data_IF_938779043154
#
_entry.id   IF_938779043154
#
_cell.length_a   1.000
_cell.length_b   1.000
_cell.length_c   1.000
_cell.angle_alpha   90.00
_cell.angle_beta   90.00
_cell.angle_gamma   90.00
#
_symmetry.space_group_name_H-M   'P 1'
#
loop_
_entity.id
_entity.type
_entity.pdbx_description
1 polymer ?
#
# COMPACT_ATOMS: atom_id res chain seq x y z
N UNK A 1 -8.33 -18.46 -6.88
CA UNK A 1 -6.40 -18.22 -6.06
C UNK A 1 -6.77 -17.42 -5.09
N UNK A 2 -6.44 -17.54 -3.82
CA UNK A 2 -6.58 -16.83 -2.34
C UNK A 2 -5.66 -15.66 -2.34
N UNK A 3 -6.77 -14.64 -2.39
CA UNK A 3 -5.80 -13.39 -2.08
C UNK A 3 -4.63 -14.01 -0.83
N UNK A 4 -3.39 -13.30 -1.22
CA UNK A 4 -2.49 -13.37 -0.11
C UNK A 4 -2.73 -12.25 0.74
N UNK A 5 -2.19 -12.08 1.94
CA UNK A 5 -2.67 -11.51 3.15
C UNK A 5 -2.58 -9.90 2.64
N UNK A 6 -3.11 -9.18 3.67
CA UNK A 6 -2.38 -7.61 3.43
C UNK A 6 -1.20 -6.66 3.46
N UNK A 7 -0.47 -7.18 2.19
CA UNK A 7 0.85 -7.03 2.60
C UNK A 7 1.05 -4.98 2.49
N UNK A 8 0.93 -4.51 3.58
CA UNK A 8 0.81 -2.82 3.55
C UNK A 8 1.49 -2.14 4.58
N UNK A 9 2.37 -1.11 4.93
CA UNK A 9 2.30 -0.53 5.99
C UNK A 9 2.69 1.04 5.70
N UNK A 10 2.46 1.49 6.64
CA UNK A 10 2.33 3.31 7.03
C UNK A 10 3.24 3.41 7.36
N UNK A 11 4.43 4.69 6.91
CA UNK A 11 5.03 6.00 7.39
C UNK A 11 5.41 7.00 8.22
N UNK A 12 5.65 7.27 8.67
CA UNK A 12 5.03 8.96 9.48
C UNK A 12 6.90 9.10 9.07
N UNK A 13 6.86 10.11 8.23
CA UNK A 13 8.35 10.92 8.37
C UNK A 13 8.80 11.69 9.40
N UNK A 14 9.37 11.64 10.09
CA UNK A 14 9.30 12.56 11.55
C UNK A 14 9.79 13.69 10.96
N UNK A 15 9.07 15.49 11.53
CA UNK A 15 9.08 16.38 11.42
C UNK A 15 10.57 17.02 11.37
N UNK A 16 11.68 16.68 12.26
CA UNK A 16 12.74 16.79 12.52
C UNK A 16 14.05 16.37 11.38
N UNK A 17 13.34 15.08 10.57
CA UNK A 17 14.06 14.45 9.54
C UNK A 17 13.70 15.52 8.32
N UNK A 18 12.98 15.80 8.12
CA UNK A 18 12.82 16.75 7.01
C UNK A 18 13.37 18.30 7.48
N UNK A 19 13.32 18.56 8.71
CA UNK A 19 14.46 19.93 8.48
C UNK A 19 16.05 19.61 8.91
N UNK A 20 16.14 18.06 9.10
CA UNK A 20 17.54 18.18 9.01
C UNK A 20 17.90 17.88 7.29
N UNK A 21 17.30 17.46 6.37
CA UNK A 21 16.75 17.08 4.91
C UNK A 21 17.41 18.49 4.76
N UNK A 22 16.56 19.31 4.74
CA UNK A 22 16.76 20.86 4.56
C UNK A 22 18.05 21.09 4.78
N UNK A 23 18.69 21.24 6.37
CA UNK A 23 19.72 21.94 6.11
C UNK A 23 20.99 21.37 5.86
N UNK A 24 20.69 19.99 5.87
CA UNK A 24 22.09 19.09 5.16
C UNK A 24 22.27 19.46 3.55
N UNK A 25 21.34 19.45 2.61
CA UNK A 25 21.06 19.24 1.54
C UNK A 25 20.95 20.63 0.90
N UNK A 26 21.82 21.83 0.43
CA UNK A 26 22.15 22.86 0.50
C UNK A 26 20.72 23.16 -1.15
N UNK A 27 20.46 22.21 -1.37
CA UNK A 27 19.48 22.74 -2.90
C UNK A 27 18.16 22.24 -2.69
N UNK A 28 17.86 22.33 -0.66
CA UNK A 28 16.55 22.38 -0.89
C UNK A 28 16.10 23.37 0.18
N UNK A 29 17.05 24.23 0.98
CA UNK A 29 17.14 25.55 1.95
C UNK A 29 16.55 26.33 1.48
N UNK A 30 16.05 26.52 0.13
CA UNK A 30 15.21 27.71 -0.29
C UNK A 30 13.84 26.88 -0.80
N UNK A 31 13.85 25.61 -0.86
CA UNK A 31 12.86 24.79 -1.69
C UNK A 31 11.75 23.74 -0.34
N UNK A 32 12.35 23.50 0.66
CA UNK A 32 11.67 23.03 1.69
C UNK A 32 10.30 23.89 2.35
N UNK A 33 10.77 25.23 2.92
CA UNK A 33 10.18 26.22 3.28
C UNK A 33 8.97 26.20 2.39
N UNK A 34 9.10 26.34 0.95
CA UNK A 34 7.72 26.78 0.27
C UNK A 34 7.28 25.43 -0.33
N UNK A 35 7.66 24.17 -0.01
CA UNK A 35 7.04 22.53 -0.49
C UNK A 35 6.56 22.02 0.65
N UNK A 36 6.41 23.16 2.12
CA UNK A 36 5.37 23.53 3.00
C UNK A 36 4.40 24.63 3.03
N UNK A 37 5.12 25.70 2.20
CA UNK A 37 3.78 26.64 1.50
C UNK A 37 3.05 25.87 0.03
N UNK A 38 1.62 26.43 -0.21
CA UNK A 38 0.84 25.39 -0.22
C UNK A 38 1.25 25.49 -2.18
N UNK A 39 2.58 26.39 -2.38
CA UNK A 39 3.06 26.68 -3.79
C UNK A 39 3.83 25.72 -5.02
N UNK A 40 4.24 25.12 -4.16
CA UNK A 40 5.72 24.15 -4.89
C UNK A 40 4.92 22.78 -5.12
N UNK A 41 5.27 22.16 -6.36
CA UNK A 41 4.10 20.81 -7.17
C UNK A 41 4.89 19.73 -6.57
N UNK A 42 3.92 19.10 -5.92
CA UNK A 42 3.60 17.45 -6.68
C UNK A 42 5.20 16.62 -6.03
N UNK A 43 5.40 17.36 -7.59
CA UNK A 43 6.64 16.05 -7.94
C UNK A 43 8.19 16.16 -7.00
N UNK A 44 8.54 17.50 -6.37
CA UNK A 44 9.41 17.90 -5.46
C UNK A 44 8.75 16.81 -4.40
N UNK A 45 7.93 16.51 -3.66
CA UNK A 45 7.77 15.92 -2.51
C UNK A 45 7.85 14.02 -2.77
N UNK A 46 7.69 14.06 -4.26
CA UNK A 46 8.16 12.18 -4.65
C UNK A 46 9.13 11.93 -4.48
N UNK A 47 9.99 13.58 -5.15
CA UNK A 47 11.73 13.31 -5.50
C UNK A 47 12.50 13.49 -3.98
N UNK A 48 12.24 14.16 -2.72
CA UNK A 48 12.22 13.56 -1.66
C UNK A 48 12.33 12.43 -0.82
N UNK A 49 10.81 11.76 -1.31
CA UNK A 49 10.77 10.54 -0.76
C UNK A 49 11.53 9.71 -1.13
N UNK A 50 11.81 9.41 -2.75
CA UNK A 50 12.91 8.25 -3.24
C UNK A 50 14.69 8.82 -2.82
N UNK A 51 14.21 10.10 -2.57
CA UNK A 51 16.39 10.27 -1.60
C UNK A 51 16.11 10.06 -0.21
N UNK A 52 14.96 10.30 0.18
CA UNK A 52 14.82 9.94 1.83
C UNK A 52 14.98 7.77 1.39
N UNK A 53 14.35 7.21 1.02
CA UNK A 53 14.25 5.64 0.51
C UNK A 53 15.91 5.23 0.53
N UNK A 54 16.51 6.06 -0.61
CA UNK A 54 18.01 5.66 -0.91
C UNK A 54 18.87 5.96 0.19
N UNK A 55 18.51 7.34 0.96
CA UNK A 55 19.59 7.54 2.11
C UNK A 55 19.66 6.68 3.08
N UNK A 56 18.13 6.16 3.84
CA UNK A 56 18.14 5.59 4.64
C UNK A 56 18.70 4.13 4.75
N UNK A 57 18.42 3.74 3.66
CA UNK A 57 19.18 2.33 3.25
C UNK A 57 20.60 1.99 2.72
N UNK A 58 21.40 3.62 2.52
CA UNK A 58 22.31 3.20 2.80
C UNK A 58 23.49 3.66 3.64
N UNK A 59 22.90 4.40 4.76
CA UNK A 59 22.99 4.76 6.05
C UNK A 59 23.65 3.07 6.60
N UNK A 60 22.20 2.57 6.58
CA UNK A 60 22.04 1.14 7.57
C UNK A 60 23.60 -0.03 6.68
N UNK A 61 23.84 0.27 5.43
CA UNK A 61 25.07 0.20 4.45
C UNK A 61 26.10 0.18 5.43
N UNK A 62 26.32 1.93 5.64
CA UNK A 62 27.34 2.37 5.96
C UNK A 62 28.14 2.05 7.26
N UNK A 63 26.75 1.26 8.22
CA UNK A 63 26.96 0.69 9.60
C UNK A 63 27.16 -0.57 9.13
N UNK A 64 27.84 -1.33 7.90
CA UNK A 64 28.30 -2.38 8.11
C UNK A 64 27.41 -3.33 7.97
N UNK A 65 26.10 -3.10 7.60
CA UNK A 65 24.82 -3.98 7.31
C UNK A 65 24.72 -4.58 5.96
N UNK A 66 24.60 -5.55 5.64
CA UNK A 66 24.12 -6.60 4.29
C UNK A 66 22.58 -7.16 4.21
N UNK A 67 21.87 -6.85 5.65
CA UNK A 67 20.23 -7.32 5.13
C UNK A 67 19.72 -6.22 6.46
N UNK A 68 18.45 -5.90 6.39
CA UNK A 68 17.39 -5.65 7.08
C UNK A 68 15.95 -5.82 6.82
N UNK A 69 15.36 -5.80 8.19
CA UNK A 69 13.83 -6.19 8.15
C UNK A 69 13.28 -4.60 7.75
N UNK A 70 12.27 -5.06 6.98
CA UNK A 70 11.44 -3.75 6.75
C UNK A 70 11.07 -3.13 7.39
N UNK A 71 10.30 -3.41 8.81
CA UNK A 71 10.43 -2.73 9.94
C UNK A 71 11.63 -1.56 10.08
N UNK A 72 12.70 -2.06 9.98
CA UNK A 72 14.16 -1.51 10.29
C UNK A 72 14.41 -0.28 9.25
N UNK A 73 13.99 -0.42 7.59
CA UNK A 73 14.10 0.23 6.72
C UNK A 73 13.02 1.26 6.70
N UNK A 74 11.95 1.28 7.31
CA UNK A 74 11.40 2.19 7.41
C UNK A 74 10.36 2.03 9.45
N UNK A 75 11.50 2.66 10.03
CA UNK A 75 11.39 2.79 11.40
C UNK A 75 10.20 3.77 11.86
N UNK A 76 9.69 3.04 12.61
CA UNK A 76 8.31 3.43 13.21
C UNK A 76 7.24 3.51 12.18
N UNK A 77 7.23 2.42 10.98
CA UNK A 77 6.15 2.07 10.55
C UNK A 77 5.11 1.34 11.32
N UNK A 78 3.75 1.25 10.95
CA UNK A 78 2.89 0.59 11.16
C UNK A 78 2.08 -0.18 9.91
N UNK A 79 2.17 -1.40 10.56
CA UNK A 79 1.87 -2.61 9.74
C UNK A 79 2.00 -3.88 10.48
N UNK A 80 1.58 -5.12 9.51
CA UNK A 80 1.51 -6.32 10.05
C UNK A 80 2.96 -6.76 10.41
N UNK A 81 3.30 -7.89 11.50
CA UNK A 81 4.47 -7.74 11.87
C UNK A 81 4.81 -9.07 11.05
N UNK A 82 4.38 -9.67 10.02
CA UNK A 82 4.74 -10.49 9.01
C UNK A 82 5.79 -9.26 7.89
N UNK A 83 4.62 -8.42 7.34
CA UNK A 83 4.93 -7.52 6.20
C UNK A 83 6.25 -6.75 6.71
N UNK A 84 6.36 -6.33 7.89
CA UNK A 84 7.31 -5.56 8.72
C UNK A 84 8.51 -6.54 8.81
N UNK A 85 8.59 -7.95 9.20
CA UNK A 85 9.44 -9.09 9.44
C UNK A 85 10.12 -9.73 8.28
N UNK A 86 9.77 -8.96 6.77
CA UNK A 86 10.63 -9.39 5.60
C UNK A 86 12.26 -8.54 5.40
N UNK A 87 13.25 -9.51 5.65
CA UNK A 87 14.55 -9.75 5.57
C UNK A 87 14.55 -9.29 4.22
N UNK A 88 15.31 -8.03 3.73
CA UNK A 88 15.37 -7.90 2.76
C UNK A 88 17.33 -7.71 2.52
N UNK A 89 18.20 -8.03 1.48
CA UNK A 89 19.38 -7.49 0.98
C UNK A 89 19.31 -5.96 1.22
N UNK A 90 20.45 -5.28 1.91
CA UNK A 90 20.77 -4.07 1.33
C UNK A 90 21.71 -4.02 -0.14
N UNK A 91 21.07 -2.96 -0.81
CA UNK A 91 22.00 -3.11 -2.49
C UNK A 91 21.99 -1.14 -1.89
N UNK A 92 23.22 -0.91 -2.32
CA UNK A 92 23.68 0.92 -2.17
C UNK A 92 22.86 0.97 -3.47
N UNK A 93 21.56 2.05 -2.79
CA UNK A 93 20.97 2.79 -3.60
C UNK A 93 20.93 4.58 -4.44
N UNK A 94 20.94 4.27 -5.78
CA UNK A 94 20.91 5.16 -6.04
C UNK A 94 19.36 6.39 -6.96
N UNK A 95 18.97 7.43 -7.07
CA UNK A 95 17.78 7.85 -7.40
C UNK A 95 17.77 7.96 -9.00
N UNK A 96 16.74 7.17 -9.73
CA UNK A 96 16.27 7.20 -11.21
C UNK A 96 15.12 7.76 -11.17
N UNK A 97 15.08 8.96 -12.32
CA UNK A 97 13.78 9.39 -12.53
C UNK A 97 13.16 8.41 -13.93
N UNK A 98 11.53 7.91 -13.45
CA UNK A 98 11.42 6.86 -14.97
C UNK A 98 10.60 8.24 -16.03
N UNK A 99 11.42 8.27 -17.13
CA UNK A 99 10.93 8.52 -18.27
C UNK A 99 9.19 8.17 -18.65
N UNK A 100 8.61 7.58 -18.16
CA UNK A 100 7.28 6.97 -18.55
C UNK A 100 7.23 5.95 -17.16
N UNK A 101 5.46 5.61 -17.40
CA UNK A 101 5.05 4.91 -16.07
C UNK A 101 5.41 3.87 -15.92
N UNK A 102 5.99 3.83 -14.66
CA UNK A 102 6.25 2.06 -14.44
C UNK A 102 5.18 1.50 -13.45
N UNK A 103 4.56 0.24 -13.73
CA UNK A 103 4.98 -0.49 -14.96
C UNK A 103 4.66 -0.93 -15.66
N UNK A 104 3.62 0.29 -16.65
CA UNK A 104 3.06 0.32 -17.75
C UNK A 104 3.83 0.08 -18.61
N UNK A 105 4.54 1.34 -18.86
CA UNK A 105 5.71 1.16 -20.21
C UNK A 105 6.51 0.59 -20.48
N UNK A 106 7.10 -1.08 -19.84
CA UNK A 106 7.77 -2.06 -19.89
C UNK A 106 9.75 -1.09 -19.79
N UNK A 107 9.27 0.01 -20.03
CA UNK A 107 10.81 0.53 -20.86
C UNK A 107 12.05 0.31 -19.82
N UNK A 108 11.90 0.45 -18.12
CA UNK A 108 12.83 0.54 -17.13
C UNK A 108 13.69 -0.94 -16.93
N UNK A 109 14.50 -1.41 -18.31
CA UNK A 109 15.30 -2.57 -17.93
C UNK A 109 16.03 -2.68 -16.68
N UNK A 110 16.84 -1.96 -15.63
CA UNK A 110 17.57 -2.10 -14.38
C UNK A 110 16.49 -1.92 -13.52
N UNK A 111 15.29 -1.91 -13.31
CA UNK A 111 14.14 -2.03 -11.97
C UNK A 111 14.70 -2.31 -11.08
N UNK A 112 15.32 -4.02 -10.92
CA UNK A 112 16.12 -4.62 -9.74
C UNK A 112 17.70 -3.78 -9.41
N UNK A 113 17.96 -2.90 -10.48
CA UNK A 113 19.71 -3.00 -9.80
C UNK A 113 20.17 -1.75 -9.08
N UNK A 114 20.01 -1.92 -8.21
CA UNK A 114 20.01 -0.85 -6.48
C UNK A 114 19.57 0.39 -6.83
N UNK A 115 18.17 0.83 -7.67
CA UNK A 115 18.01 1.68 -7.83
C UNK A 115 16.56 2.44 -7.04
N UNK A 116 16.17 3.47 -6.61
CA UNK A 116 14.81 3.55 -6.47
C UNK A 116 14.56 4.80 -7.85
N UNK A 117 13.17 4.22 -7.85
CA UNK A 117 12.93 4.84 -8.92
C UNK A 117 11.34 5.91 -8.65
N UNK A 118 11.74 6.94 -8.73
CA UNK A 118 10.38 8.47 -9.26
C UNK A 118 10.31 8.21 -9.76
N UNK A 119 8.78 7.41 -9.96
CA UNK A 119 7.88 7.07 -11.08
C UNK A 119 7.41 8.58 -12.39
N UNK A 120 6.97 8.12 -12.87
CA UNK A 120 6.29 9.47 -13.98
C UNK A 120 5.06 9.57 -13.17
N UNK A 121 4.92 11.29 -13.80
CA UNK A 121 3.67 11.84 -12.75
C UNK A 121 2.29 11.24 -13.94
N UNK A 122 1.00 10.91 -12.58
CA UNK A 122 -0.31 9.98 -12.88
C UNK A 122 -0.07 8.45 -12.77
N UNK A 123 1.01 7.76 -12.34
CA UNK A 123 1.46 6.52 -12.41
C UNK A 123 0.30 6.03 -11.17
N UNK A 124 -0.34 4.96 -11.66
CA UNK A 124 -1.31 3.91 -10.55
C UNK A 124 -0.57 2.82 -9.75
N UNK A 125 0.79 2.85 -9.78
CA UNK A 125 1.28 1.69 -8.91
C UNK A 125 2.36 2.37 -8.03
N UNK A 126 2.77 3.19 -7.86
CA UNK A 126 3.61 3.85 -6.91
C UNK A 126 4.04 5.41 -7.59
N UNK A 127 4.20 6.61 -6.79
CA UNK A 127 4.79 7.59 -7.09
C UNK A 127 6.44 7.44 -6.75
N UNK A 128 7.01 5.88 -5.97
CA UNK A 128 8.32 6.08 -5.85
C UNK A 128 8.00 4.60 -5.71
N UNK A 129 9.17 3.68 -6.47
CA UNK A 129 9.01 2.29 -6.41
C UNK A 129 10.93 1.68 -6.31
N UNK A 130 10.84 0.33 -5.35
CA UNK A 130 12.01 0.01 -4.89
C UNK A 130 12.13 -1.70 -4.79
N UNK A 131 12.91 -2.32 -5.57
CA UNK A 131 12.83 -3.66 -5.56
C UNK A 131 14.07 -4.17 -4.32
N UNK A 132 13.53 -5.07 -3.61
CA UNK A 132 14.45 -5.38 -2.49
C UNK A 132 14.48 -6.98 -2.88
N UNK A 133 15.69 -7.78 -2.91
CA UNK A 133 15.73 -9.29 -3.04
C UNK A 133 15.36 -9.86 -1.19
N UNK A 134 15.15 -10.79 -1.20
CA UNK A 134 15.03 -11.22 -0.15
C UNK A 134 16.39 -11.95 0.52
N UNK A 135 16.75 -11.99 1.78
CA UNK A 135 17.45 -12.11 2.35
C UNK A 135 18.09 -13.49 2.75
N UNK A 136 16.61 -14.12 3.42
CA UNK A 136 16.62 -15.19 3.87
C UNK A 136 16.04 -16.82 2.84
N UNK A 137 16.66 -16.28 1.47
CA UNK A 137 16.66 -17.43 1.10
C UNK A 137 15.52 -18.13 0.45
N UNK A 138 14.45 -18.13 1.23
CA UNK A 138 13.15 -18.54 1.42
C UNK A 138 12.08 -18.10 0.42
N UNK A 139 11.97 -16.63 0.71
CA UNK A 139 11.33 -15.93 0.44
C UNK A 139 11.25 -15.24 -1.12
N UNK A 140 10.04 -14.63 -1.45
CA UNK A 140 10.13 -14.25 -2.93
C UNK A 140 10.81 -12.61 -3.15
N UNK A 141 11.41 -12.31 -3.64
CA UNK A 141 12.18 -10.84 -3.56
C UNK A 141 10.74 -9.60 -3.56
N UNK A 142 10.76 -8.73 -2.48
CA UNK A 142 10.16 -7.57 -2.58
C UNK A 142 10.30 -7.09 -3.63
N UNK A 143 9.25 -6.08 -3.80
CA UNK A 143 8.79 -4.89 -4.51
C UNK A 143 7.61 -3.83 -4.20
N UNK A 144 8.74 -2.52 -3.20
CA UNK A 144 7.65 -1.78 -2.52
C UNK A 144 7.12 -0.92 -3.88
N UNK A 145 6.02 -0.47 -2.87
CA UNK A 145 5.47 0.63 -4.29
C UNK A 145 5.27 1.74 -2.86
N UNK A 146 6.08 2.51 -3.16
CA UNK A 146 5.45 4.11 -2.40
C UNK A 146 5.15 4.81 -2.31
N UNK A 147 3.36 5.17 -1.70
CA UNK A 147 2.64 6.51 -2.14
C UNK A 147 3.14 7.62 -1.35
N UNK A 148 3.11 8.63 -1.67
CA UNK A 148 3.50 10.19 -1.18
C UNK A 148 1.96 11.12 -1.25
N UNK A 149 1.71 10.82 0.27
CA UNK A 149 0.52 12.03 0.58
C UNK A 149 1.24 12.74 1.38
N UNK A 150 1.10 14.37 1.25
CA UNK A 150 1.06 15.41 1.67
C UNK A 150 -0.20 15.77 2.22
N UNK A 151 0.05 17.21 3.85
CA UNK A 151 -0.55 17.42 4.71
C UNK A 151 -1.83 17.95 3.49
N UNK A 152 -2.92 17.26 4.32
CA UNK A 152 -4.41 17.89 3.58
C UNK A 152 -5.95 17.58 4.18
N UNK A 153 -5.83 15.80 4.51
CA UNK A 153 -7.02 15.01 5.17
C UNK A 153 -6.06 14.13 6.02
N UNK A 154 -7.04 13.86 6.78
CA UNK A 154 -6.89 12.71 7.53
C UNK A 154 -6.70 11.61 7.00
N UNK A 155 -5.48 10.43 7.25
CA UNK A 155 -5.08 9.20 6.54
C UNK A 155 -5.75 8.25 7.16
N UNK A 156 -6.48 7.74 6.53
CA UNK A 156 -7.57 6.55 7.29
C UNK A 156 -6.77 5.23 6.89
N UNK A 157 -6.91 3.92 7.31
CA UNK A 157 -6.90 2.80 6.62
C UNK A 157 -7.59 1.66 5.51
N UNK A 158 -8.58 2.97 4.92
CA UNK A 158 -9.00 2.71 3.91
C UNK A 158 -7.89 3.23 2.89
N UNK A 159 -7.73 4.32 3.08
CA UNK A 159 -6.82 5.17 1.80
C UNK A 159 -5.29 4.25 1.60
N UNK A 160 -4.53 3.44 2.31
CA UNK A 160 -3.67 2.79 2.28
C UNK A 160 -4.53 1.10 1.54
N UNK A 161 -5.62 1.50 1.83
CA UNK A 161 -6.24 -0.13 1.05
C UNK A 161 -6.90 0.04 -0.57
N UNK A 162 -7.26 1.43 -1.14
CA UNK A 162 -7.20 1.86 -1.92
C UNK A 162 -6.31 1.98 -2.96
N UNK A 163 -5.15 2.41 -2.41
CA UNK A 163 -3.85 2.66 -2.66
C UNK A 163 -3.17 1.30 -3.39
N UNK A 164 -3.85 0.37 -2.63
CA UNK A 164 -3.09 -1.37 -2.48
C UNK A 164 -3.74 -1.83 -3.43
N UNK A 165 -4.99 -1.59 -3.82
CA UNK A 165 -5.95 -2.38 -5.38
C UNK A 165 -5.68 -1.36 -6.29
N UNK A 166 -4.84 -0.45 -6.54
CA UNK A 166 -4.61 0.48 -7.60
C UNK A 166 -3.62 -0.33 -7.84
N UNK A 167 -2.67 -0.46 -7.16
CA UNK A 167 -0.78 -0.81 -7.14
C UNK A 167 -1.36 -2.63 -7.40
N UNK A 168 -1.92 -3.44 -6.79
CA UNK A 168 -2.31 -4.70 -6.79
C UNK A 168 -2.83 -4.95 -8.71
N UNK A 169 -3.64 -3.74 -9.33
CA UNK A 169 -4.48 -4.28 -10.23
C UNK A 169 -3.26 -3.47 -11.76
N UNK A 170 -2.73 -3.02 -11.11
CA UNK A 170 -1.74 -1.97 -12.30
C UNK A 170 -0.80 -3.58 -12.41
N UNK A 171 -0.38 -4.25 -11.49
CA UNK A 171 0.24 -5.59 -11.85
C UNK A 171 0.28 -6.48 -12.98
N UNK A 172 -1.54 -6.40 -12.32
CA UNK A 172 -2.22 -7.43 -12.99
C UNK A 172 -2.22 -7.23 -15.07
N UNK A 173 -2.43 -5.81 -15.14
CA UNK A 173 -2.07 -5.41 -16.39
C UNK A 173 -1.17 -5.37 -16.73
N UNK A 174 0.02 -5.62 -16.55
CA UNK A 174 1.34 -5.82 -17.27
C UNK A 174 1.02 -7.27 -17.93
N UNK A 175 1.71 -6.72 -19.57
CA UNK A 175 1.23 -7.06 -20.76
C UNK A 175 2.01 -8.46 -21.00
N UNK A 176 1.53 -9.59 -21.04
CA UNK A 176 1.99 -10.98 -21.46
C UNK A 176 3.55 -11.17 -22.42
N UNK A 177 4.36 -11.57 -22.29
CA UNK A 177 5.46 -11.61 -22.96
C UNK A 177 6.52 -10.75 -22.64
N UNK A 178 5.60 -9.27 -22.30
CA UNK A 178 6.67 -8.41 -21.65
C UNK A 178 7.94 -8.29 -21.09
N UNK A 179 8.92 -7.40 -21.10
CA UNK A 179 10.01 -7.81 -20.43
C UNK A 179 9.91 -7.52 -19.29
N UNK A 180 9.14 -7.00 -18.37
CA UNK A 180 8.48 -7.03 -16.71
C UNK A 180 8.08 -8.86 -16.45
N UNK A 181 7.16 -8.68 -17.17
CA UNK A 181 6.85 -10.08 -16.59
C UNK A 181 7.54 -11.21 -16.80
N UNK A 182 8.42 -11.29 -18.06
CA UNK A 182 9.73 -12.71 -17.89
C UNK A 182 10.59 -12.33 -17.14
N UNK A 183 11.22 -10.98 -16.42
CA UNK A 183 12.14 -10.50 -15.45
C UNK A 183 11.35 -10.56 -14.23
N UNK A 184 10.10 -11.25 -14.07
CA UNK A 184 9.00 -11.51 -12.73
C UNK A 184 8.67 -10.43 -12.28
N UNK A 185 8.30 -9.44 -12.50
CA UNK A 185 7.50 -8.28 -11.89
C UNK A 185 6.36 -9.20 -11.37
N UNK A 186 5.51 -9.97 -11.93
CA UNK A 186 4.50 -10.71 -10.99
C UNK A 186 4.97 -11.75 -10.12
N UNK A 187 6.16 -11.97 -9.89
CA UNK A 187 6.38 -13.38 -9.01
C UNK A 187 6.80 -12.43 -7.57
N UNK A 188 7.42 -10.86 -7.57
CA UNK A 188 7.94 -10.05 -6.55
C UNK A 188 6.85 -10.07 -5.83
N UNK A 189 6.86 -10.15 -4.15
CA UNK A 189 5.61 -10.02 -2.88
C UNK A 189 5.56 -8.57 -3.30
N UNK A 190 4.25 -7.63 -3.17
CA UNK A 190 4.09 -6.53 -3.53
C UNK A 190 3.48 -5.64 -2.00
N UNK A 191 4.63 -4.96 -1.92
CA UNK A 191 4.14 -4.07 -0.61
C UNK A 191 3.88 -3.03 -0.58
N UNK A 192 2.48 -2.71 -0.18
CA UNK A 192 2.84 -1.02 -0.51
C UNK A 192 2.84 -0.19 0.95
N UNK A 193 3.51 0.62 0.53
CA UNK A 193 4.40 1.35 1.90
C UNK A 193 3.88 2.98 1.66
N UNK A 194 2.95 3.64 2.65
CA UNK A 194 2.55 4.99 2.74
C UNK A 194 2.86 5.75 3.34
N UNK A 195 4.10 6.69 1.96
CA UNK A 195 4.40 7.79 3.20
C UNK A 195 4.08 8.94 3.17
N UNK A 196 3.71 9.36 4.67
CA UNK A 196 3.32 10.91 4.88
C UNK A 196 3.54 11.54 5.94
N UNK A 197 3.67 13.19 5.93
CA UNK A 197 3.64 13.84 7.32
C UNK A 197 2.77 13.99 7.83
N UNK A 198 1.88 13.26 7.67
CA UNK A 198 0.02 14.24 8.45
C UNK A 198 0.84 13.28 9.43
N UNK A 199 -0.23 13.64 10.62
CA UNK A 199 -0.75 12.07 11.64
C UNK A 199 -1.67 10.90 11.07
N UNK A 200 -1.44 10.26 11.47
CA UNK A 200 -1.90 8.41 11.08
C UNK A 200 -3.04 8.59 12.32
N UNK A 201 -4.39 8.19 11.75
CA UNK A 201 -5.44 8.33 12.88
C UNK A 201 -5.53 7.20 14.05
N UNK A 202 -6.11 7.02 14.78
CA UNK A 202 -6.04 5.77 15.86
C UNK A 202 -6.88 4.32 15.30
N UNK A 203 -8.21 5.35 14.41
CA UNK A 203 -8.54 4.34 13.51
C UNK A 203 -7.74 3.40 12.45
N UNK A 204 -6.62 3.70 11.94
CA UNK A 204 -5.35 2.84 11.38
C UNK A 204 -4.54 2.32 12.15
N UNK A 205 -4.54 2.09 13.53
CA UNK A 205 -3.91 1.66 14.33
C UNK A 205 -4.93 0.46 15.25
N UNK A 206 -6.14 0.19 15.28
CA UNK A 206 -7.22 -0.94 15.46
C UNK A 206 -7.10 -1.45 13.70
N UNK A 207 -7.36 -0.86 13.00
CA UNK A 207 -7.16 -1.80 11.48
C UNK A 207 -5.66 -2.67 10.81
N UNK A 208 -5.32 -2.32 11.80
CA UNK A 208 -3.83 -3.42 11.64
C UNK A 208 -3.75 -4.79 12.15
N UNK A 209 -4.98 -4.49 12.80
CA UNK A 209 -5.45 -5.72 13.51
C UNK A 209 -6.73 -6.14 13.17
N UNK A 210 -7.38 -5.91 12.39
CA UNK A 210 -9.17 -5.48 11.97
C UNK A 210 -9.20 -5.23 10.37
N UNK A 211 -8.89 -4.93 9.63
CA UNK A 211 -9.22 -5.67 8.16
C UNK A 211 -9.15 -6.26 7.69
N UNK A 212 -10.46 -7.26 8.19
CA UNK A 212 -11.29 -7.98 7.35
C UNK A 212 -12.69 -7.44 7.46
N UNK A 213 -13.57 -6.78 6.61
CA UNK A 213 -15.04 -6.52 6.48
C UNK A 213 -15.47 -6.11 5.05
N UNK A 214 -15.23 -7.13 4.54
CA UNK A 214 -16.57 -7.38 2.97
C UNK A 214 -17.03 -8.48 3.37
N UNK A 215 -18.28 -8.29 3.64
CA UNK A 215 -19.24 -9.12 4.07
C UNK A 215 -19.35 -10.42 2.93
N UNK A 216 -18.62 -9.85 1.80
CA UNK A 216 -18.97 -11.04 0.56
C UNK A 216 -17.81 -12.29 0.39
N UNK A 217 -16.89 -11.97 0.99
CA UNK A 217 -15.84 -12.35 1.19
C UNK A 217 -15.17 -13.32 3.22
N UNK A 218 -16.86 -13.09 3.42
CA UNK A 218 -16.42 -13.30 5.80
C UNK A 218 -16.80 -15.06 5.40
N UNK A 219 -16.10 -15.51 6.43
CA UNK A 219 -16.47 -16.76 6.80
C UNK A 219 -17.33 -17.06 7.66
N UNK A 220 -18.35 -18.01 7.93
CA UNK A 220 -19.40 -17.99 9.06
C UNK A 220 -19.06 -18.07 10.46
N UNK A 221 -17.19 -18.39 10.64
CA UNK A 221 -16.91 -18.55 11.57
C UNK A 221 -16.69 -16.50 12.47
N UNK A 222 -16.31 -16.07 11.42
CA UNK A 222 -15.76 -14.32 11.30
C UNK A 222 -17.45 -13.65 11.57
N UNK A 223 -18.47 -14.15 11.01
CA UNK A 223 -19.65 -13.43 10.84
C UNK A 223 -20.39 -13.39 12.47
N UNK A 224 -20.53 -15.17 13.33
CA UNK A 224 -20.33 -15.10 14.36
C UNK A 224 -19.91 -14.63 15.29
N UNK A 225 -18.63 -14.58 15.34
CA UNK A 225 -17.08 -13.96 16.41
C UNK A 225 -17.46 -13.10 16.71
N UNK A 226 -17.10 -12.27 15.38
CA UNK A 226 -17.18 -10.38 15.07
C UNK A 226 -18.42 -9.85 15.37
N UNK A 227 -19.24 -10.17 14.13
CA UNK A 227 -20.31 -9.11 14.37
C UNK A 227 -21.60 -9.85 15.37
N UNK A 228 -21.18 -10.55 16.03
CA UNK A 228 -22.13 -11.23 17.47
C UNK A 228 -23.92 -11.87 17.11
N UNK A 229 -23.52 -12.05 15.53
CA UNK A 229 -24.53 -12.90 14.69
C UNK A 229 -25.26 -14.06 14.97
N UNK A 230 -26.15 -13.96 15.27
CA UNK A 230 -27.12 -15.78 15.38
C UNK A 230 -26.94 -16.48 13.65
N UNK A 231 -26.86 -18.01 14.07
CA UNK A 231 -26.91 -18.84 12.96
C UNK A 231 -27.94 -18.68 11.71
N UNK A 232 -29.03 -18.34 12.09
CA UNK A 232 -29.70 -18.20 11.14
C UNK A 232 -29.26 -16.51 10.25
N UNK A 233 -29.12 -15.42 10.91
CA UNK A 233 -28.42 -14.29 10.38
C UNK A 233 -27.10 -14.41 9.37
N UNK A 234 -26.16 -15.80 9.77
CA UNK A 234 -24.91 -15.68 8.81
C UNK A 234 -25.73 -16.72 7.78
N UNK A 235 -26.21 -17.84 7.77
CA UNK A 235 -26.97 -18.51 6.80
C UNK A 235 -27.34 -17.52 5.78
N UNK A 236 -27.99 -16.71 6.00
CA UNK A 236 -28.74 -16.10 5.00
C UNK A 236 -27.57 -14.83 4.53
N UNK A 237 -26.46 -14.41 5.53
CA UNK A 237 -25.66 -13.64 4.29
C UNK A 237 -25.09 -14.18 3.69
N UNK A 238 -24.59 -15.54 4.13
CA UNK A 238 -23.85 -16.64 3.18
C UNK A 238 -24.45 -16.67 2.01
N UNK A 239 -25.70 -17.20 2.15
CA UNK A 239 -26.85 -17.59 1.16
C UNK A 239 -26.75 -16.46 -0.40
N UNK A 240 -26.81 -15.58 0.33
CA UNK A 240 -27.71 -14.05 -0.54
C UNK A 240 -26.49 -13.13 -1.12
N UNK A 241 -24.92 -13.60 -0.89
CA UNK A 241 -24.11 -12.83 -1.20
C UNK A 241 -24.05 -13.32 -3.14
N UNK A 242 -23.28 -12.07 -3.58
CA UNK A 242 -22.90 -11.02 -3.38
C UNK A 242 -23.90 -9.68 -2.84
N UNK A 243 -23.77 -8.64 -1.77
CA UNK A 243 -24.23 -7.44 -1.65
C UNK A 243 -23.28 -6.89 -2.26
N UNK A 244 -24.09 -5.37 -2.88
CA UNK A 244 -23.56 -4.14 -3.45
C UNK A 244 -23.63 -2.84 -2.80
N UNK A 245 -24.42 -3.05 -1.90
CA UNK A 245 -24.57 -1.68 -0.43
C UNK A 245 -24.99 -2.48 0.43
N UNK A 246 -24.93 -1.67 1.57
CA UNK A 246 -25.49 -1.67 2.76
C UNK A 246 -26.98 -1.62 3.04
N UNK A 247 -28.21 -1.22 1.76
CA UNK A 247 -28.93 -1.07 1.52
C UNK A 247 -29.62 -2.69 0.99
N UNK A 248 -28.75 -3.23 0.26
CA UNK A 248 -28.93 -4.46 -0.46
C UNK A 248 -28.59 -5.84 0.37
N UNK A 249 -27.61 -5.62 1.19
CA UNK A 249 -27.85 -6.28 2.60
C UNK A 249 -29.27 -6.28 3.15
N UNK A 250 -29.48 -5.17 4.30
CA UNK A 250 -30.64 -5.29 4.86
C UNK A 250 -31.64 -6.34 4.14
N UNK A 251 -31.58 -5.54 2.64
CA UNK A 251 -33.02 -6.04 1.63
C UNK A 251 -33.26 -7.26 1.59
N UNK A 252 -31.53 -8.36 1.76
CA UNK A 252 -31.69 -10.00 1.14
C UNK A 252 -31.35 -10.82 2.58
N UNK A 253 -31.00 -9.84 3.90
CA UNK A 253 -31.48 -10.42 4.75
C UNK A 253 -32.17 -9.68 6.07
N UNK A 254 -33.74 -10.18 5.65
CA UNK A 254 -34.46 -9.84 7.11
C UNK A 254 -34.40 -10.45 8.17
N UNK A 255 -33.64 -10.97 8.24
CA UNK A 255 -33.43 -11.62 9.89
C UNK A 255 -32.82 -11.01 10.66
N UNK A 256 -32.25 -9.74 9.71
CA UNK A 256 -30.77 -8.99 10.92
C UNK A 256 -32.10 -7.51 11.15
N UNK A 257 -31.50 -7.34 12.62
CA UNK A 257 -31.90 -6.37 13.31
C UNK A 257 -31.03 -5.47 13.13
N UNK A 258 -31.86 -4.27 12.85
CA UNK A 258 -31.02 -2.97 13.09
C UNK A 258 -30.70 -2.27 13.97
N UNK A 259 -30.54 -3.10 15.33
CA UNK A 259 -29.57 -2.70 16.45
C UNK A 259 -28.44 -3.73 16.73
N UNK A 260 -28.50 -4.67 15.21
CA UNK A 260 -26.77 -5.72 15.19
C UNK A 260 -25.91 -4.74 14.23
N UNK A 261 -26.41 -3.95 13.70
CA UNK A 261 -25.51 -3.23 12.97
C UNK A 261 -25.42 -1.55 13.36
N UNK A 262 -24.23 -1.68 14.04
CA UNK A 262 -24.20 -0.18 14.88
C UNK A 262 -23.63 0.16 12.89
N UNK A 263 -24.45 1.98 12.76
CA UNK A 263 -24.36 2.77 11.73
C UNK A 263 -22.95 2.74 11.55
N UNK A 264 -21.49 2.69 12.13
CA UNK A 264 -20.53 3.30 11.68
C UNK A 264 -19.38 2.24 11.28
N UNK A 265 -19.59 1.13 11.62
CA UNK A 265 -18.59 -0.04 11.00
C UNK A 265 -18.89 -0.87 10.06
N UNK A 266 -19.98 -0.36 8.84
CA UNK A 266 -19.93 -1.01 7.68
C UNK A 266 -19.38 -0.40 6.73
N UNK A 267 -18.47 -0.10 6.55
CA UNK A 267 -18.04 0.43 4.53
C UNK A 267 -18.02 -0.55 3.72
N UNK A 268 -19.41 -0.98 2.92
CA UNK A 268 -19.26 -1.75 1.65
C UNK A 268 -19.18 -0.95 0.44
N UNK A 269 -17.54 -1.06 -0.26
CA UNK A 269 -17.57 -0.23 -1.71
C UNK A 269 -17.17 -1.74 -2.65
N UNK A 270 -18.62 -2.18 -3.52
CA UNK A 270 -18.73 -3.28 -4.51
C UNK A 270 -19.28 -2.55 -5.59
N UNK A 271 -18.30 -1.35 -6.12
CA UNK A 271 -19.37 -0.37 -7.07
C UNK A 271 -18.65 -0.78 -8.36
N UNK A 272 -17.71 -1.77 -8.73
CA UNK A 272 -17.27 -2.08 -10.11
C UNK A 272 -17.65 -3.82 -10.35
N UNK A 273 -18.32 -4.50 -9.70
CA UNK A 273 -18.74 -5.73 -10.19
C UNK A 273 -20.00 -5.39 -11.07
N UNK A 274 -19.66 -5.30 -12.65
CA UNK A 274 -20.99 -5.56 -13.41
C UNK A 274 -20.94 -7.10 -14.07
N UNK A 275 -22.04 -8.29 -13.24
CA UNK A 275 -22.17 -9.60 -13.87
C UNK A 275 -22.49 -9.67 -15.50
N UNK A 276 -21.80 -9.80 -16.06
CA UNK A 276 -21.98 -9.93 -17.77
C UNK A 276 -23.88 -9.97 -17.83
N UNK A 277 -23.77 -8.94 -18.87
CA UNK A 277 -25.18 -8.80 -19.47
C UNK A 277 -25.36 -10.04 -20.10
N UNK A 278 -25.74 -11.09 -19.86
CA UNK A 278 -26.12 -11.96 -20.59
C UNK A 278 -27.87 -11.09 -21.29
N UNK A 279 -27.78 -11.39 -22.33
CA UNK A 279 -28.48 -11.21 -23.71
C UNK A 279 -28.40 -11.20 -24.84
N UNK A 280 -29.03 -12.36 -25.72
CA UNK A 280 -30.06 -12.43 -25.69
C UNK A 280 -30.00 -13.71 -25.27
#
# INVERSE_FOLDING_TARGET
MAMKSVEKCWVRIPFFFLHLYNTVIDEVRNRLGSAFLHDRGWGFFERMIAEYEALHTNLLIGDGREAATLGEIYQGAIGPAETLGHIVKLKKLSVVTAAHRFPESGRLTHWRSGVVIKNADGAQFGDVCVYRESADGNGDSVLCALQAKKLGSLLSAGALQDEHYKIAGTIQKIPHGSILEREGIKRAHIITVLITTTDITDDAFSTAHEIDLNWNFETRETLKKKHKLGDKEVDQILENMPYRSYDDLIQKVPAMSTKNLDKETGFLPYQDFQPEKKAP
#
